data_IF_493248551449
#
_entry.id   IF_493248551449
#
_cell.length_a   1.000
_cell.length_b   1.000
_cell.length_c   1.000
_cell.angle_alpha   90.00
_cell.angle_beta   90.00
_cell.angle_gamma   90.00
#
_symmetry.space_group_name_H-M   'P 1'
#
loop_
_entity.id
_entity.type
_entity.pdbx_description
1 polymer ?
#
# COMPACT_ATOMS: atom_id res chain seq x y z
N UNK A 1 3.31 13.30 15.32
CA UNK A 1 3.03 11.82 14.71
C UNK A 1 2.20 12.21 13.38
N UNK A 2 2.74 11.09 12.18
CA UNK A 2 2.51 11.62 10.99
C UNK A 2 1.10 11.43 10.62
N UNK A 3 0.74 11.38 9.59
CA UNK A 3 -1.00 11.52 8.54
C UNK A 3 -0.70 9.66 8.90
N UNK A 4 -1.53 9.24 8.58
CA UNK A 4 -2.05 8.06 8.48
C UNK A 4 -3.20 7.66 7.89
N UNK A 5 -3.46 6.70 6.87
CA UNK A 5 -4.42 6.51 6.06
C UNK A 5 -4.89 4.93 5.94
N UNK A 6 -5.58 4.42 5.95
CA UNK A 6 -6.40 2.97 5.16
C UNK A 6 -7.27 2.51 4.43
N UNK A 7 -6.82 2.02 3.32
CA UNK A 7 -7.95 1.65 2.08
C UNK A 7 -8.42 0.55 2.63
N UNK A 8 -9.73 0.36 2.37
CA UNK A 8 -10.12 -0.42 3.10
C UNK A 8 -11.46 -1.25 1.80
N UNK A 9 -12.15 -2.24 1.68
CA UNK A 9 -13.37 -2.73 0.88
C UNK A 9 -13.83 -3.81 1.13
N UNK A 10 -14.94 -4.31 0.31
CA UNK A 10 -16.16 -4.86 1.10
C UNK A 10 -15.80 -6.73 0.97
N UNK A 11 -14.83 -6.71 -0.14
CA UNK A 11 -13.73 -7.94 0.08
C UNK A 11 -13.12 -7.98 -1.54
N UNK A 12 -12.54 -9.62 -2.14
CA UNK A 12 -11.56 -9.49 -2.78
C UNK A 12 -11.98 -8.73 -4.23
N UNK A 13 -11.06 -8.41 -4.91
CA UNK A 13 -12.11 -7.83 -6.72
C UNK A 13 -12.01 -6.25 -6.23
N UNK A 14 -12.41 -6.04 -5.11
CA UNK A 14 -12.89 -4.55 -4.82
C UNK A 14 -12.16 -3.12 -5.32
N UNK A 15 -10.68 -3.46 -5.85
CA UNK A 15 -10.10 -2.41 -6.45
C UNK A 15 -8.92 -1.77 -5.46
N UNK A 16 -9.01 -2.40 -4.03
CA UNK A 16 -7.89 -1.51 -3.21
C UNK A 16 -6.64 -1.73 -3.80
N UNK A 17 -6.33 -2.48 -4.66
CA UNK A 17 -5.10 -2.84 -4.45
C UNK A 17 -4.90 -1.78 -6.15
N UNK A 18 -5.48 -1.63 -6.19
CA UNK A 18 -5.35 -0.65 -8.00
C UNK A 18 -5.83 0.96 -7.16
N UNK A 19 -6.19 1.33 -6.30
CA UNK A 19 -6.25 2.28 -5.84
C UNK A 19 -5.43 2.77 -5.11
N UNK A 20 -5.04 2.24 -4.02
CA UNK A 20 -3.25 2.28 -3.34
C UNK A 20 -2.42 2.20 -4.19
N UNK A 21 -1.98 1.66 -4.73
CA UNK A 21 -0.97 2.37 -5.83
C UNK A 21 -1.08 3.54 -6.61
N UNK A 22 -2.80 4.15 -6.82
CA UNK A 22 -2.40 5.26 -7.76
C UNK A 22 -2.56 6.38 -7.21
N UNK A 23 -3.03 6.20 -5.59
CA UNK A 23 -2.43 7.14 -4.38
C UNK A 23 -1.21 7.40 -4.11
N UNK A 24 -0.48 6.66 -4.11
CA UNK A 24 1.39 6.42 -3.80
C UNK A 24 1.73 6.87 -5.16
N UNK A 25 1.57 6.37 -6.44
CA UNK A 25 2.50 7.20 -7.09
C UNK A 25 1.96 8.48 -7.32
N UNK A 26 0.71 8.98 -6.96
CA UNK A 26 0.49 10.36 -7.54
C UNK A 26 1.39 10.76 -6.14
N UNK A 27 1.32 10.57 -4.52
CA UNK A 27 2.02 11.24 -3.64
C UNK A 27 3.57 11.21 -4.04
N UNK A 28 4.38 9.88 -4.87
CA UNK A 28 5.50 10.01 -4.94
C UNK A 28 6.27 10.94 -5.96
N UNK A 29 4.96 11.12 -6.89
CA UNK A 29 5.20 12.32 -7.83
C UNK A 29 5.27 13.56 -7.09
N UNK A 30 4.77 13.90 -6.27
CA UNK A 30 4.33 15.36 -5.63
C UNK A 30 5.34 15.65 -4.73
N UNK A 31 6.51 14.51 -4.87
CA UNK A 31 7.52 14.82 -3.79
C UNK A 31 7.28 14.32 -2.48
N UNK A 32 6.32 13.84 -1.60
CA UNK A 32 5.88 13.32 -0.57
C UNK A 32 6.93 12.21 0.11
N UNK A 33 7.48 11.78 1.20
CA UNK A 33 7.85 10.60 1.76
C UNK A 33 6.40 9.91 2.39
N UNK A 34 6.42 8.65 1.57
CA UNK A 34 5.45 7.59 1.58
C UNK A 34 5.75 6.64 1.98
N UNK A 35 5.40 5.83 3.26
CA UNK A 35 5.52 4.33 3.61
C UNK A 35 3.84 3.93 3.05
N UNK A 36 4.06 2.55 2.77
CA UNK A 36 3.16 1.53 2.15
C UNK A 36 3.28 0.23 3.47
N UNK A 37 2.21 -0.13 3.63
CA UNK A 37 2.02 -1.64 3.89
C UNK A 37 0.30 -2.40 3.64
N UNK A 38 0.60 -3.40 3.59
CA UNK A 38 -0.74 -4.40 3.45
C UNK A 38 -0.50 -4.89 4.87
N UNK A 39 -2.33 -5.18 5.09
CA UNK A 39 -2.70 -6.13 5.64
C UNK A 39 -3.82 -7.36 5.05
N UNK A 40 -3.25 -8.38 5.85
CA UNK A 40 -4.15 -9.70 5.86
C UNK A 40 -2.57 -10.83 5.35
N UNK A 41 -3.54 -11.83 5.07
CA UNK A 41 -2.47 -13.02 4.28
C UNK A 41 -1.74 -12.69 2.87
N UNK A 42 -2.19 -12.01 2.00
CA UNK A 42 -1.75 -12.15 0.74
C UNK A 42 -0.58 -11.02 0.38
N UNK A 43 0.21 -11.72 -0.31
CA UNK A 43 1.77 -10.79 -0.14
C UNK A 43 1.82 -9.89 -1.05
N UNK A 44 0.73 -9.49 -2.59
CA UNK A 44 1.19 -9.31 -3.69
C UNK A 44 0.89 -7.43 -3.39
N UNK A 45 -0.05 -7.09 -2.68
CA UNK A 45 0.59 -5.42 -2.83
C UNK A 45 1.83 -5.28 -1.99
N UNK A 46 2.49 -5.34 -1.09
CA UNK A 46 3.85 -5.05 -0.85
C UNK A 46 4.42 -5.22 -2.19
N UNK A 47 4.85 -6.52 -3.15
CA UNK A 47 5.59 -6.32 -4.51
C UNK A 47 5.25 -4.94 -4.88
N UNK A 48 3.96 -4.34 -5.58
CA UNK A 48 3.54 -3.00 -5.85
C UNK A 48 3.71 -1.82 -5.79
N UNK A 49 3.70 -2.03 -4.13
CA UNK A 49 4.01 -0.63 -3.25
C UNK A 49 5.32 -0.67 -3.69
N UNK A 50 6.36 -1.61 -3.57
CA UNK A 50 7.98 -1.78 -3.62
C UNK A 50 8.26 -1.35 -5.15
N UNK A 51 7.33 -1.70 -5.96
CA UNK A 51 8.27 -0.64 -7.64
C UNK A 51 7.53 0.15 -7.34
N UNK A 52 6.60 1.05 -6.84
CA UNK A 52 5.79 2.23 -7.06
C UNK A 52 6.82 3.22 -5.89
N UNK A 53 7.29 2.80 -4.72
CA UNK A 53 8.01 3.75 -3.88
C UNK A 53 9.43 3.55 -4.23
N UNK A 54 10.12 2.51 -4.27
CA UNK A 54 11.83 2.04 -4.97
C UNK A 54 12.40 1.52 -3.53
N UNK A 55 11.39 1.21 -2.59
CA UNK A 55 11.76 0.74 -1.49
C UNK A 55 11.14 -0.44 -0.61
N UNK A 56 11.46 -1.42 -0.10
CA UNK A 56 10.85 -2.52 0.26
C UNK A 56 9.83 -2.37 1.03
N UNK A 57 9.07 -2.87 0.68
CA UNK A 57 7.44 -2.83 2.46
C UNK A 57 7.22 -4.53 2.47
N UNK A 58 6.10 -4.15 3.31
CA UNK A 58 5.76 -5.58 4.06
C UNK A 58 4.38 -5.40 4.17
N UNK A 59 4.21 -6.85 5.20
CA UNK A 59 2.29 -6.81 5.16
C UNK A 59 3.23 -6.02 6.59
N UNK A 60 2.03 -5.36 7.21
CA UNK A 60 1.65 -4.90 8.96
C UNK A 60 1.90 -6.09 9.38
N UNK A 61 0.75 -6.78 9.51
CA UNK A 61 0.09 -8.24 9.88
C UNK A 61 1.16 -9.20 10.21
N UNK A 62 2.13 -10.04 11.28
CA UNK A 62 3.22 -11.06 10.98
C UNK A 62 2.48 -12.12 11.51
N UNK A 63 0.94 -12.31 11.44
CA UNK A 63 0.74 -13.63 11.84
C UNK A 63 -0.36 -14.75 11.39
N UNK A 64 0.36 -14.42 9.81
CA UNK A 64 -0.24 -15.46 8.57
C UNK A 64 0.87 -15.91 8.14
#
# INVERSE_FOLDING_TARGET
MGNRIMIAGTGSGSGKTMITCGILNCLKRRGLQVGAWKCGPDYIDPMFHARILGVPTRNLDSFF
#
